data_IF_680393985692
#
_entry.id   IF_680393985692
#
_cell.length_a   1.000
_cell.length_b   1.000
_cell.length_c   1.000
_cell.angle_alpha   90.00
_cell.angle_beta   90.00
_cell.angle_gamma   90.00
#
_symmetry.space_group_name_H-M   'P 1'
#
loop_
_entity.id
_entity.type
_entity.pdbx_description
1 polymer ?
#
# COMPACT_ATOMS: atom_id res chain seq x y z
N UNK A 1 -2.90 -14.29 -31.90
CA UNK A 1 -1.78 -13.85 -31.15
C UNK A 1 -1.97 -12.37 -30.43
N UNK A 2 -1.72 -11.79 -31.36
CA UNK A 2 -1.68 -10.38 -31.28
C UNK A 2 -2.53 -9.56 -30.28
N UNK A 3 -4.10 -10.04 -30.39
CA UNK A 3 -5.20 -9.43 -29.55
C UNK A 3 -4.87 -9.75 -28.33
N UNK A 4 -4.19 -11.67 -27.74
CA UNK A 4 -4.07 -11.71 -26.90
C UNK A 4 -3.07 -11.00 -25.66
N UNK A 5 -2.16 -10.40 -27.14
CA UNK A 5 -0.78 -10.27 -25.90
C UNK A 5 -1.60 -8.46 -25.35
N UNK A 6 -1.76 -7.70 -26.86
CA UNK A 6 -2.78 -6.34 -26.16
C UNK A 6 -3.66 -6.77 -24.94
N UNK A 7 -4.47 -7.63 -24.59
CA UNK A 7 -4.93 -7.69 -23.63
C UNK A 7 -4.15 -7.87 -22.59
N UNK A 8 -3.16 -8.42 -22.87
CA UNK A 8 -2.42 -8.82 -21.34
C UNK A 8 -1.93 -7.45 -20.74
N UNK A 9 -1.46 -6.65 -22.22
CA UNK A 9 -0.95 -5.24 -21.42
C UNK A 9 -2.00 -4.06 -20.55
N UNK A 10 -3.47 -4.80 -20.96
CA UNK A 10 -4.49 -4.03 -20.25
C UNK A 10 -4.63 -4.64 -19.16
N UNK A 11 -4.40 -6.01 -18.51
CA UNK A 11 -4.66 -6.61 -17.42
C UNK A 11 -4.07 -6.75 -16.22
N UNK A 12 -4.40 -6.50 -15.43
CA UNK A 12 -3.59 -6.07 -14.10
C UNK A 12 -3.32 -7.73 -13.54
N UNK A 13 -2.32 -7.76 -13.48
CA UNK A 13 -1.73 -9.61 -13.00
C UNK A 13 -1.02 -9.75 -11.42
N UNK A 14 -1.93 -10.49 -10.79
CA UNK A 14 -0.95 -10.58 -9.35
C UNK A 14 1.01 -11.17 -9.14
N UNK A 15 1.02 -10.47 -8.79
CA UNK A 15 3.28 -10.41 -8.55
C UNK A 15 3.54 -10.69 -7.01
N UNK A 16 3.93 -11.73 -6.72
CA UNK A 16 4.86 -11.83 -6.08
C UNK A 16 5.72 -10.83 -5.64
N UNK A 17 6.04 -9.95 -4.38
CA UNK A 17 6.77 -8.79 -3.75
C UNK A 17 7.78 -9.05 -2.43
N UNK A 18 7.48 -10.09 -1.99
CA UNK A 18 8.19 -9.94 -0.91
C UNK A 18 7.67 -11.07 -0.04
N UNK A 19 7.98 -11.78 1.04
CA UNK A 19 7.70 -12.44 2.01
C UNK A 19 7.26 -11.88 2.91
N UNK A 20 6.44 -13.14 3.94
CA UNK A 20 6.14 -12.49 5.35
C UNK A 20 7.51 -11.83 6.63
N UNK A 21 8.18 -12.88 6.22
CA UNK A 21 9.47 -12.60 6.97
C UNK A 21 10.10 -11.47 6.81
N UNK A 22 9.75 -10.31 5.72
CA UNK A 22 10.26 -9.02 5.12
C UNK A 22 9.23 -8.13 5.89
N UNK A 23 7.90 -8.16 6.42
CA UNK A 23 7.19 -7.14 7.13
C UNK A 23 7.35 -7.31 8.28
N UNK A 24 7.30 -5.90 8.74
CA UNK A 24 7.67 -5.60 10.15
C UNK A 24 5.99 -4.71 10.62
N UNK A 25 5.43 -5.18 11.68
CA UNK A 25 4.37 -5.03 12.43
C UNK A 25 4.08 -3.66 12.69
N UNK A 26 2.79 -3.16 12.05
CA UNK A 26 2.56 -1.69 12.48
C UNK A 26 3.91 -0.37 12.00
N UNK A 27 4.38 -0.87 10.61
CA UNK A 27 5.99 -0.38 10.11
C UNK A 27 5.54 -0.81 8.23
N UNK A 28 6.54 0.30 7.42
CA UNK A 28 5.95 -0.15 6.10
C UNK A 28 7.78 -0.38 5.38
N UNK A 29 7.48 -1.39 4.09
CA UNK A 29 8.60 -1.89 3.40
C UNK A 29 8.64 -1.81 2.25
N UNK A 30 9.56 -1.16 1.23
CA UNK A 30 9.25 -0.47 0.18
C UNK A 30 9.74 -1.76 -1.10
N UNK A 31 8.96 -1.68 -1.81
CA UNK A 31 8.90 -2.87 -2.87
C UNK A 31 8.38 -2.81 -4.48
N UNK A 32 9.25 -3.25 -5.36
CA UNK A 32 8.78 -2.92 -6.54
C UNK A 32 7.86 -4.11 -7.37
N UNK A 33 6.77 -3.19 -8.25
CA UNK A 33 6.09 -3.89 -8.91
C UNK A 33 5.99 -3.58 -10.27
N UNK A 34 5.38 -4.06 -10.90
CA UNK A 34 5.21 -3.96 -12.80
C UNK A 34 3.73 -3.47 -12.62
N UNK A 35 3.30 -2.47 -13.06
CA UNK A 35 2.14 -2.03 -13.64
C UNK A 35 2.06 -1.76 -15.19
N UNK A 36 0.74 -1.25 -15.92
CA UNK A 36 0.60 -0.86 -17.30
C UNK A 36 1.64 -0.07 -17.26
N UNK A 37 1.65 0.94 -16.43
CA UNK A 37 2.13 1.85 -16.46
C UNK A 37 4.06 2.04 -16.72
N UNK A 38 4.18 0.59 -16.39
CA UNK A 38 6.01 0.36 -15.94
C UNK A 38 6.05 0.37 -14.63
N UNK A 39 7.15 0.25 -13.93
CA UNK A 39 7.83 0.10 -13.00
C UNK A 39 7.45 1.02 -11.80
N UNK A 40 7.22 0.49 -11.10
CA UNK A 40 6.17 1.33 -9.52
C UNK A 40 6.67 1.27 -7.98
N UNK A 41 7.41 1.85 -7.26
CA UNK A 41 7.84 1.47 -6.20
C UNK A 41 6.59 1.43 -5.37
N UNK A 42 5.91 0.83 -4.16
CA UNK A 42 5.55 0.48 -3.54
C UNK A 42 5.54 0.32 -1.99
N UNK A 43 4.76 1.12 -1.20
CA UNK A 43 4.79 1.42 -0.28
C UNK A 43 4.27 0.04 0.69
N UNK A 44 4.84 -1.01 1.31
CA UNK A 44 3.66 -1.94 2.07
C UNK A 44 3.64 -1.52 3.38
N UNK A 45 2.90 -1.64 4.38
CA UNK A 45 2.42 -1.38 5.37
C UNK A 45 1.64 -2.72 6.14
N UNK A 46 2.24 -3.07 6.42
CA UNK A 46 1.51 -4.69 7.58
C UNK A 46 0.82 -3.66 8.97
N UNK A 47 -0.54 -4.06 8.86
CA UNK A 47 -1.18 -3.92 10.19
C UNK A 47 -1.90 -4.89 10.89
N UNK A 48 -1.22 -5.71 11.51
CA UNK A 48 -1.71 -7.23 12.48
C UNK A 48 -2.75 -6.77 13.03
N UNK A 49 -3.91 -7.34 12.94
CA UNK A 49 -5.62 -7.27 13.51
C UNK A 49 -5.30 -7.95 14.81
N UNK A 50 -5.79 -7.43 15.88
CA UNK A 50 -6.52 -7.60 16.89
C UNK A 50 -7.52 -8.11 16.89
N UNK A 51 -8.22 -9.30 17.28
CA UNK A 51 -9.15 -9.66 17.14
C UNK A 51 -10.58 -9.13 18.13
N UNK A 52 -9.87 -8.36 19.26
CA UNK A 52 -10.87 -7.88 20.24
C UNK A 52 -11.28 -6.29 18.89
N UNK A 53 -9.99 -5.90 18.87
CA UNK A 53 -9.99 -4.36 18.16
C UNK A 53 -10.58 -4.43 16.76
N UNK A 54 -10.11 -5.59 15.57
CA UNK A 54 -11.01 -5.55 15.08
C UNK A 54 -12.42 -6.22 14.60
N UNK A 55 -12.95 -6.26 15.23
CA UNK A 55 -14.48 -6.73 15.78
C UNK A 55 -14.73 -5.26 15.93
N UNK A 56 -14.22 -4.62 16.81
CA UNK A 56 -14.89 -3.32 17.31
C UNK A 56 -14.76 -2.18 16.33
N UNK A 57 -13.64 -2.48 15.47
CA UNK A 57 -13.69 -1.24 14.42
C UNK A 57 -13.59 -1.51 13.13
N UNK A 58 -13.98 -2.70 13.02
CA UNK A 58 -15.19 -3.97 11.55
C UNK A 58 -13.84 -3.75 10.67
N UNK A 59 -11.89 -3.73 11.04
CA UNK A 59 -11.24 -3.95 10.58
C UNK A 59 -10.99 -5.05 10.20
N UNK A 60 -10.90 -5.61 8.67
CA UNK A 60 -10.05 -6.59 8.39
C UNK A 60 -9.00 -6.89 7.69
N UNK A 61 -8.81 -5.85 7.00
CA UNK A 61 -7.55 -5.77 5.98
C UNK A 61 -6.55 -5.85 7.07
N UNK A 62 -5.64 -6.53 6.82
CA UNK A 62 -3.75 -6.40 7.44
C UNK A 62 -3.01 -5.71 6.19
N UNK A 63 -2.70 -6.00 5.66
CA UNK A 63 -1.68 -5.43 4.15
C UNK A 63 -2.34 -3.74 3.72
N UNK A 64 -1.73 -3.39 3.10
CA UNK A 64 -1.91 -2.15 2.99
C UNK A 64 -0.45 -1.77 1.94
N UNK A 65 -1.35 -1.64 0.39
CA UNK A 65 -0.05 -1.33 -0.55
C UNK A 65 -0.38 -0.05 -1.54
N UNK A 66 0.55 1.12 -1.33
CA UNK A 66 0.30 2.28 -1.65
C UNK A 66 1.50 3.20 -1.84
N UNK A 67 1.42 4.27 -3.20
CA UNK A 67 2.69 4.33 -3.62
C UNK A 67 3.78 4.65 -2.57
N UNK A 68 4.82 4.49 -3.28
CA UNK A 68 6.19 4.91 -2.43
C UNK A 68 6.19 6.47 -2.22
N UNK A 69 5.94 7.19 -3.39
CA UNK A 69 6.80 8.44 -3.59
C UNK A 69 5.79 9.48 -2.55
N UNK A 70 5.89 10.09 -2.30
CA UNK A 70 5.38 11.23 -1.19
C UNK A 70 5.50 12.86 -2.59
N UNK A 71 4.19 13.16 -3.00
CA UNK A 71 4.00 14.03 -3.73
C UNK A 71 4.26 15.42 -3.56
N UNK A 72 4.41 15.55 -2.17
CA UNK A 72 4.24 17.05 -1.48
C UNK A 72 6.36 17.27 -1.52
N UNK A 73 6.61 16.19 -1.36
CA UNK A 73 8.05 16.11 -0.84
C UNK A 73 8.93 15.92 -2.35
N UNK A 74 8.25 15.48 -3.26
CA UNK A 74 8.95 14.60 -4.46
C UNK A 74 10.37 13.63 -4.33
N UNK A 75 9.92 12.96 -3.00
CA UNK A 75 10.57 11.65 -2.65
C UNK A 75 9.90 10.55 -2.26
N UNK A 76 10.88 9.03 -2.49
CA UNK A 76 10.21 8.02 -1.98
C UNK A 76 10.46 7.88 -0.90
N UNK A 77 9.23 7.97 0.14
CA UNK A 77 9.52 7.74 1.54
C UNK A 77 8.54 6.95 1.97
N UNK A 78 7.53 7.26 1.23
CA UNK A 78 6.05 6.82 2.31
C UNK A 78 6.37 5.58 2.95
N UNK A 79 7.02 4.77 3.24
CA UNK A 79 7.20 3.49 3.42
C UNK A 79 7.65 3.78 4.85
N UNK A 80 8.52 4.81 5.18
CA UNK A 80 8.86 5.47 6.06
C UNK A 80 8.32 6.13 7.06
N UNK A 81 7.31 6.06 6.74
CA UNK A 81 6.38 6.96 7.48
C UNK A 81 5.82 6.57 9.20
N UNK A 82 5.23 7.00 9.83
CA UNK A 82 4.70 6.53 10.90
C UNK A 82 3.37 6.50 10.46
N UNK A 83 3.03 5.30 10.79
CA UNK A 83 1.86 4.63 10.93
C UNK A 83 0.94 4.91 12.41
N UNK A 84 -0.34 5.58 12.05
CA UNK A 84 -1.24 5.81 13.47
C UNK A 84 -2.61 5.80 12.64
N UNK A 85 -3.35 5.60 14.07
CA UNK A 85 -5.02 5.61 13.77
C UNK A 85 -5.89 7.09 13.94
N UNK A 86 -6.53 7.62 13.04
CA UNK A 86 -7.31 8.11 13.23
C UNK A 86 -8.60 7.87 13.05
N UNK A 87 -9.18 8.02 13.93
CA UNK A 87 -10.87 7.41 14.33
C UNK A 87 -10.78 5.92 13.49
N UNK A 88 -10.54 4.95 13.73
CA UNK A 88 -10.71 4.13 13.38
C UNK A 88 -9.96 3.33 12.28
N UNK A 89 -9.46 4.33 11.42
CA UNK A 89 -8.73 4.55 10.33
C UNK A 89 -7.00 4.27 10.45
N UNK A 90 -6.68 3.03 9.66
CA UNK A 90 -5.01 3.23 9.79
C UNK A 90 -4.75 4.53 8.68
N UNK A 91 -3.71 5.35 9.16
CA UNK A 91 -2.82 6.72 8.69
C UNK A 91 -1.45 5.88 8.36
N UNK A 92 -0.78 6.34 7.53
CA UNK A 92 0.72 6.95 7.41
C UNK A 92 1.09 8.88 7.70
N UNK A 93 1.97 8.81 8.24
CA UNK A 93 2.41 10.16 8.31
C UNK A 93 3.72 10.08 7.21
N UNK A 94 4.04 10.94 6.32
CA UNK A 94 4.93 10.93 5.86
C UNK A 94 6.04 11.61 6.54
N UNK A 95 7.55 10.89 6.54
CA UNK A 95 7.98 11.61 7.29
C UNK A 95 9.07 13.28 6.93
N UNK A 96 8.94 13.74 5.89
CA UNK A 96 8.97 15.04 5.63
C UNK A 96 7.83 15.86 6.17
N UNK A 97 7.18 15.90 5.35
CA UNK A 97 6.57 16.65 5.81
C UNK A 97 5.22 16.76 6.42
N UNK A 98 5.08 15.56 6.96
CA UNK A 98 3.58 14.74 7.74
C UNK A 98 2.76 15.16 7.03
N UNK A 99 2.42 15.41 6.21
CA UNK A 99 0.93 14.94 5.64
C UNK A 99 0.59 13.21 5.77
N UNK A 100 -0.66 13.48 5.99
CA UNK A 100 -1.25 11.79 6.42
C UNK A 100 -1.73 11.10 5.37
N UNK A 101 -2.02 10.23 4.90
CA UNK A 101 -2.32 9.15 3.91
C UNK A 101 -3.20 8.02 4.23
N UNK A 102 -4.68 7.99 4.49
CA UNK A 102 -5.13 7.07 4.70
C UNK A 102 -4.59 5.75 4.01
N UNK A 103 -4.15 4.63 4.26
CA UNK A 103 -3.86 3.47 3.87
C UNK A 103 -4.41 2.76 3.09
N UNK A 104 -6.08 2.61 3.30
CA UNK A 104 -7.10 1.96 2.70
C UNK A 104 -6.82 2.41 1.17
N UNK A 105 -7.23 3.65 1.15
CA UNK A 105 -7.64 4.40 -0.29
C UNK A 105 -6.58 5.67 -0.71
N UNK A 106 -5.35 5.93 0.09
CA UNK A 106 -4.64 6.67 -0.11
C UNK A 106 -4.77 8.16 -0.28
N UNK A 107 -5.72 8.72 -0.23
CA UNK A 107 -6.75 9.93 0.13
C UNK A 107 -5.44 10.87 1.51
N UNK A 108 -4.96 11.69 0.91
CA UNK A 108 -4.19 12.84 1.96
C UNK A 108 -5.59 13.50 2.91
N UNK A 109 -5.30 13.57 4.13
CA UNK A 109 -6.08 14.27 5.01
C UNK A 109 -6.05 15.85 4.99
N UNK A 110 -5.03 15.85 4.34
CA UNK A 110 -5.19 17.83 4.57
C UNK A 110 -5.57 18.50 3.41
N UNK A 111 -5.44 17.89 2.34
CA UNK A 111 -5.58 17.84 0.79
C UNK A 111 -6.16 16.98 -0.22
N UNK A 112 -7.69 17.41 -0.39
CA UNK A 112 -8.92 16.69 -1.12
C UNK A 112 -8.32 16.43 -2.20
N UNK A 113 -7.36 17.23 -2.89
CA UNK A 113 -7.02 17.28 -4.20
C UNK A 113 -5.70 15.83 -4.17
N UNK A 114 -5.11 15.65 -3.29
CA UNK A 114 -3.98 14.82 -3.22
C UNK A 114 -4.63 13.47 -2.87
N UNK A 115 -3.81 12.24 -3.91
CA UNK A 115 -4.61 10.58 -3.50
C UNK A 115 -3.17 10.25 -4.00
N UNK A 116 -2.63 9.02 -2.92
CA UNK A 116 -1.66 8.01 -3.56
C UNK A 116 -2.47 6.77 -4.39
N UNK A 117 -1.88 6.47 -5.17
CA UNK A 117 -2.09 5.00 -6.13
C UNK A 117 -2.30 4.44 -4.44
N UNK A 118 -3.11 3.00 -4.94
CA UNK A 118 -3.51 2.13 -3.84
C UNK A 118 -3.36 0.64 -5.00
N UNK A 119 -3.11 -0.59 -4.07
CA UNK A 119 -3.32 -2.07 -4.91
C UNK A 119 -3.63 -2.79 -4.04
N UNK A 120 -4.48 -3.86 -4.53
CA UNK A 120 -4.54 -5.13 -4.09
C UNK A 120 -3.59 -5.56 -3.44
N UNK A 121 -3.47 -6.12 -2.32
CA UNK A 121 -2.43 -6.89 -1.83
C UNK A 121 -2.85 -8.01 -1.03
N UNK A 122 -2.26 -9.25 -0.63
CA UNK A 122 -2.76 -10.21 0.00
C UNK A 122 -1.45 -11.34 0.46
N UNK A 123 -1.89 -12.22 1.58
CA UNK A 123 -0.97 -13.37 2.02
C UNK A 123 -1.56 -14.84 1.17
N UNK A 124 -0.64 -14.99 0.21
CA UNK A 124 -0.29 -16.48 0.21
C UNK A 124 0.51 -17.58 0.38
N UNK A 125 0.22 -17.66 1.61
CA UNK A 125 1.07 -18.72 2.70
C UNK A 125 2.10 -17.77 3.46
N UNK A 126 3.47 -17.91 3.34
CA UNK A 126 4.58 -17.13 3.25
C UNK A 126 4.50 -15.62 2.10
N UNK A 127 4.25 -15.97 1.43
CA UNK A 127 4.11 -14.90 0.18
C UNK A 127 3.29 -13.66 0.10
N UNK A 128 3.87 -12.24 -0.18
CA UNK A 128 3.21 -11.57 0.08
C UNK A 128 2.74 -10.65 -1.49
N UNK A 129 1.75 -10.70 -2.09
CA UNK A 129 1.52 -10.45 -3.89
C UNK A 129 0.48 -9.51 -3.83
N UNK A 130 0.70 -8.62 -5.01
CA UNK A 130 0.09 -7.64 -5.69
C UNK A 130 -0.43 -7.45 -6.17
N UNK A 131 -1.92 -7.27 -6.71
CA UNK A 131 -2.22 -7.01 -8.04
C UNK A 131 -1.88 -5.63 -8.58
N UNK A 132 -0.83 -5.34 -9.67
CA UNK A 132 -1.03 -4.32 -10.38
C UNK A 132 -0.97 -4.15 -12.02
#
# INVERSE_FOLDING_TARGET
MSSAIAAKTMTQTWQTVCTRADLVPFSGVAAWVETPEGPAQVALFYIPSDPNTSQLTGQAQELYAIDHHDPFSNANVIARGIVGDLKGQPVVASPIYKQHFRLEDGQCLEDDSVRLRTWKVSFKGDEVWIEA
#
